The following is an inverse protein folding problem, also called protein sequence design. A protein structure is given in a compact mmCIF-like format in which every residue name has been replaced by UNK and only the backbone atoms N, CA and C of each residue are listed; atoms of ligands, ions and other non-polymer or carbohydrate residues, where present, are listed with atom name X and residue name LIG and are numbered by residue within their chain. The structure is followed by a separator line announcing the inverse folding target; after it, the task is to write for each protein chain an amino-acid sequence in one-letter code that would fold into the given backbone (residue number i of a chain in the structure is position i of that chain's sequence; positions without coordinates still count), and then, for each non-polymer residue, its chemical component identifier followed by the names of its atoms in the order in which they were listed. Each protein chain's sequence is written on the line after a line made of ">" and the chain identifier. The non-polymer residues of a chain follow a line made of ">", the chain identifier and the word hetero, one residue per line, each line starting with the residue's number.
data_IF_391263415054
#
_entry.id   IF_391263415054
#
_cell.length_a   1.000
_cell.length_b   1.000
_cell.length_c   1.000
_cell.angle_alpha   90.00
_cell.angle_beta   90.00
_cell.angle_gamma   90.00
#
_symmetry.space_group_name_H-M   'P 1'
#
loop_
_entity.id
_entity.type
_entity.pdbx_description
1 polymer ?
#
# COMPACT_ATOMS: atom_id res chain seq x y z
N UNK A 1 -63.41 -57.19 -31.11
CA UNK A 1 -63.59 -56.12 -30.66
C UNK A 1 -62.34 -55.33 -30.14
N UNK A 2 -61.60 -54.28 -31.28
CA UNK A 2 -61.02 -53.29 -31.17
C UNK A 2 -61.05 -52.38 -29.64
N UNK A 3 -60.33 -51.84 -28.87
CA UNK A 3 -60.46 -50.74 -28.23
C UNK A 3 -59.05 -50.23 -27.99
N UNK A 4 -58.41 -49.03 -28.52
CA UNK A 4 -57.27 -48.66 -28.72
C UNK A 4 -57.02 -47.57 -27.34
N UNK A 5 -56.03 -46.81 -27.35
CA UNK A 5 -55.45 -45.41 -26.58
C UNK A 5 -54.77 -45.65 -25.51
N UNK A 6 -54.05 -44.83 -25.11
CA UNK A 6 -53.16 -44.15 -24.20
C UNK A 6 -51.92 -43.79 -23.83
N UNK A 7 -51.01 -43.46 -24.95
CA UNK A 7 -49.92 -42.59 -24.64
C UNK A 7 -49.78 -41.20 -23.95
N UNK A 8 -49.55 -41.50 -22.24
CA UNK A 8 -49.44 -40.54 -21.55
C UNK A 8 -47.60 -39.88 -21.36
N UNK A 9 -47.47 -38.67 -22.59
CA UNK A 9 -46.22 -37.72 -22.60
C UNK A 9 -45.24 -37.38 -21.33
N UNK A 10 -44.14 -37.81 -21.52
CA UNK A 10 -43.01 -37.42 -20.42
C UNK A 10 -43.09 -35.72 -20.70
N UNK A 11 -43.50 -34.88 -19.94
CA UNK A 11 -42.74 -33.76 -19.48
C UNK A 11 -42.15 -33.30 -19.03
N UNK A 12 -40.39 -33.05 -19.23
CA UNK A 12 -38.85 -32.62 -19.30
C UNK A 12 -39.61 -31.61 -18.59
N UNK A 13 -39.45 -30.74 -17.30
CA UNK A 13 -39.80 -29.83 -16.73
C UNK A 13 -38.23 -29.54 -16.81
N UNK A 14 -37.43 -28.64 -17.89
CA UNK A 14 -36.37 -27.91 -18.01
C UNK A 14 -36.11 -26.79 -16.96
N UNK A 15 -35.73 -27.54 -15.95
CA UNK A 15 -35.85 -25.89 -14.57
C UNK A 15 -34.08 -25.62 -15.01
N UNK A 16 -34.38 -24.16 -15.53
CA UNK A 16 -33.36 -23.07 -15.72
C UNK A 16 -33.27 -22.47 -14.53
N UNK A 17 -31.98 -22.79 -14.12
CA UNK A 17 -30.96 -22.09 -13.02
C UNK A 17 -30.69 -20.94 -13.25
N UNK A 18 -31.51 -19.62 -13.36
CA UNK A 18 -31.19 -18.11 -13.59
C UNK A 18 -29.79 -18.36 -12.36
N UNK A 19 -28.71 -18.19 -13.10
CA UNK A 19 -27.37 -17.57 -12.33
C UNK A 19 -27.38 -16.55 -12.24
N UNK A 20 -27.70 -15.26 -11.16
CA UNK A 20 -28.03 -14.28 -10.78
C UNK A 20 -26.27 -13.87 -11.39
N UNK A 21 -25.32 -13.88 -11.99
CA UNK A 21 -24.45 -13.00 -11.93
C UNK A 21 -24.46 -11.53 -11.49
N UNK A 22 -24.49 -11.01 -10.59
CA UNK A 22 -24.61 -9.93 -9.99
C UNK A 22 -23.28 -9.54 -9.96
N UNK A 23 -22.52 -9.13 -11.00
CA UNK A 23 -21.29 -8.91 -10.94
C UNK A 23 -21.73 -7.25 -10.23
N UNK A 24 -21.67 -7.21 -8.83
CA UNK A 24 -21.27 -6.84 -7.79
C UNK A 24 -19.61 -6.09 -8.84
N UNK A 25 -19.78 -4.80 -9.14
CA UNK A 25 -18.30 -4.28 -9.74
C UNK A 25 -17.06 -3.99 -8.30
N UNK A 26 -16.76 -5.52 -7.94
CA UNK A 26 -15.54 -5.42 -6.95
C UNK A 26 -14.44 -4.09 -7.35
N UNK A 27 -14.51 -3.45 -7.04
CA UNK A 27 -13.46 -2.10 -7.38
C UNK A 27 -12.08 -3.04 -7.37
N UNK A 28 -11.41 -3.41 -8.07
CA UNK A 28 -10.20 -4.24 -8.48
C UNK A 28 -9.14 -3.59 -7.67
N UNK A 29 -8.60 -4.49 -7.07
CA UNK A 29 -7.58 -3.73 -6.10
C UNK A 29 -6.45 -3.38 -6.50
N UNK A 30 -6.35 -3.55 -7.64
CA UNK A 30 -5.15 -2.98 -8.47
C UNK A 30 -5.68 -1.36 -9.14
N UNK A 31 -6.82 -1.20 -9.38
CA UNK A 31 -7.82 0.01 -9.75
C UNK A 31 -7.68 0.89 -8.61
N UNK A 32 -8.30 0.85 -7.25
CA UNK A 32 -7.84 1.40 -6.34
C UNK A 32 -6.51 1.96 -6.09
N UNK A 33 -5.73 0.95 -6.15
CA UNK A 33 -4.01 1.57 -6.07
C UNK A 33 -3.70 2.67 -7.15
N UNK A 34 -4.22 2.23 -8.66
CA UNK A 34 -3.92 2.95 -8.98
C UNK A 34 -4.06 4.58 -9.23
N UNK A 35 -6.08 4.62 -8.70
CA UNK A 35 -6.34 5.63 -8.34
C UNK A 35 -5.77 6.75 -7.20
N UNK A 36 -5.21 5.78 -5.96
CA UNK A 36 -4.66 6.33 -5.05
C UNK A 36 -3.37 7.03 -5.70
N UNK A 37 -2.41 6.09 -6.48
CA UNK A 37 -1.34 6.55 -7.53
C UNK A 37 -1.29 7.80 -7.86
N UNK A 38 -1.89 7.81 -8.48
CA UNK A 38 -2.59 8.93 -9.63
C UNK A 38 -2.52 10.31 -8.73
N UNK A 39 -3.50 10.15 -7.42
CA UNK A 39 -3.65 11.42 -6.41
C UNK A 39 -2.42 11.55 -6.03
N UNK A 40 -1.58 10.81 -5.42
CA UNK A 40 -0.17 11.14 -5.02
C UNK A 40 0.81 11.25 -5.89
N UNK A 41 0.80 11.26 -6.90
CA UNK A 41 1.90 11.74 -7.95
C UNK A 41 1.52 13.38 -7.52
N UNK A 42 0.41 13.42 -8.29
CA UNK A 42 -0.61 15.12 -8.40
C UNK A 42 0.19 15.72 -7.17
N UNK A 43 0.34 15.21 -5.73
CA UNK A 43 0.04 15.86 -4.80
C UNK A 43 1.99 16.34 -4.38
N UNK A 44 2.52 15.35 -5.21
CA UNK A 44 4.03 15.11 -4.65
C UNK A 44 5.17 16.07 -5.44
N UNK A 45 4.48 16.51 -6.94
CA UNK A 45 5.22 17.65 -7.12
C UNK A 45 4.92 18.59 -7.01
N UNK A 46 4.47 18.96 -5.96
CA UNK A 46 3.64 20.45 -5.80
C UNK A 46 4.55 21.44 -4.68
N UNK A 47 5.71 20.84 -4.00
CA UNK A 47 6.39 21.59 -3.72
C UNK A 47 7.56 22.24 -4.24
N UNK A 48 8.17 22.22 -5.15
CA UNK A 48 9.27 22.39 -5.40
C UNK A 48 8.29 24.07 -6.59
N UNK A 49 7.03 24.12 -6.31
CA UNK A 49 6.62 25.26 -7.41
C UNK A 49 5.98 26.28 -6.07
N UNK A 50 6.02 25.97 -4.94
CA UNK A 50 5.71 27.00 -3.54
C UNK A 50 6.17 27.65 -3.42
N UNK A 51 5.90 29.14 -3.76
CA UNK A 51 6.17 30.72 -3.31
C UNK A 51 6.11 30.76 -2.05
N UNK A 52 5.26 30.70 -1.27
CA UNK A 52 4.95 31.04 -0.20
C UNK A 52 5.14 29.99 1.42
N UNK A 53 5.53 29.86 2.02
CA UNK A 53 5.21 29.38 3.40
C UNK A 53 4.29 28.56 4.00
N UNK A 54 2.88 28.95 3.55
CA UNK A 54 2.08 28.58 3.47
C UNK A 54 1.44 27.75 2.73
N UNK A 55 2.16 27.63 1.53
CA UNK A 55 1.86 26.63 0.43
C UNK A 55 3.26 25.47 0.41
N UNK A 56 4.04 25.53 1.18
CA UNK A 56 5.13 24.69 1.57
C UNK A 56 3.79 23.95 2.59
N UNK A 57 3.49 24.52 3.56
CA UNK A 57 2.74 23.77 4.80
C UNK A 57 1.74 22.95 4.21
N UNK A 58 0.86 23.70 3.19
CA UNK A 58 -0.41 22.76 2.80
C UNK A 58 0.39 21.70 2.11
N UNK A 59 1.70 21.55 0.98
CA UNK A 59 1.94 20.72 0.53
C UNK A 59 2.49 19.74 1.54
N UNK A 60 3.31 19.87 2.67
CA UNK A 60 3.77 18.42 3.69
C UNK A 60 2.36 18.12 4.12
N UNK A 61 1.31 19.18 4.49
CA UNK A 61 -0.06 18.73 5.60
C UNK A 61 -0.79 17.31 4.23
N UNK A 62 -0.95 17.73 2.94
CA UNK A 62 -1.46 17.21 1.86
C UNK A 62 -0.43 15.61 1.58
N UNK A 63 0.65 15.41 1.69
CA UNK A 63 1.88 14.66 1.79
C UNK A 63 1.67 13.60 2.45
N UNK A 64 0.99 13.83 4.06
CA UNK A 64 1.34 13.23 5.51
C UNK A 64 -0.24 12.47 5.17
N UNK A 65 -1.08 12.97 4.38
CA UNK A 65 -2.40 11.68 4.45
C UNK A 65 -2.44 10.48 3.79
N UNK A 66 -0.73 10.54 2.73
CA UNK A 66 -0.83 9.34 1.40
C UNK A 66 -0.61 8.00 2.30
N UNK A 67 0.23 8.20 3.66
CA UNK A 67 0.52 7.03 4.12
C UNK A 67 0.02 5.64 4.65
N UNK A 68 -1.30 6.48 5.38
CA UNK A 68 -2.15 5.99 6.27
C UNK A 68 -3.45 5.26 4.92
N UNK A 69 -3.34 6.07 3.98
CA UNK A 69 -4.78 5.56 2.99
C UNK A 69 -3.62 4.40 2.10
N UNK A 70 -2.62 4.25 1.46
CA UNK A 70 -1.95 3.47 1.47
C UNK A 70 -1.94 2.03 1.96
N UNK A 71 -1.89 2.14 3.62
CA UNK A 71 -2.42 0.99 4.32
C UNK A 71 -3.29 0.82 4.33
N UNK A 72 -4.51 1.18 4.52
CA UNK A 72 -5.74 0.91 4.72
C UNK A 72 -6.11 0.22 3.17
N UNK A 73 -5.55 -0.03 1.91
CA UNK A 73 -6.12 -0.17 0.99
C UNK A 73 -4.82 -1.54 0.99
N UNK A 74 -4.01 -1.77 1.75
CA UNK A 74 -3.40 -2.99 1.75
C UNK A 74 -3.88 -3.80 2.35
N UNK A 75 -4.26 -3.45 4.25
CA UNK A 75 -5.19 -4.08 5.31
C UNK A 75 -5.84 -4.69 4.73
N UNK A 76 -7.18 -4.02 3.90
CA UNK A 76 -8.49 -4.18 2.95
C UNK A 76 -8.07 -5.87 2.34
N UNK A 77 -6.86 -5.58 1.59
CA UNK A 77 -6.45 -6.88 0.91
C UNK A 77 -5.29 -7.47 0.74
N UNK A 78 -5.00 -8.15 2.33
CA UNK A 78 -3.75 -8.87 2.53
C UNK A 78 -3.19 -9.39 1.99
N UNK A 79 -3.93 -10.24 1.23
CA UNK A 79 -3.27 -11.92 0.03
C UNK A 79 -3.12 -11.17 -1.14
N UNK A 80 -3.75 -10.07 -1.68
CA UNK A 80 -3.45 -9.68 -3.37
C UNK A 80 -1.86 -8.92 -3.33
N UNK A 81 -1.49 -9.53 -4.04
CA UNK A 81 0.19 -8.59 -4.64
C UNK A 81 -0.18 -7.31 -4.56
N UNK A 82 -1.19 -6.49 -4.71
CA UNK A 82 -1.19 -4.93 -4.16
C UNK A 82 -1.00 -4.60 -2.99
N UNK A 83 -1.29 -5.27 -2.12
CA UNK A 83 -1.22 -4.84 -0.55
C UNK A 83 0.47 -4.56 -0.40
N UNK A 84 1.49 -5.57 -0.89
CA UNK A 84 2.92 -5.39 -0.63
C UNK A 84 3.17 -3.79 -1.74
N UNK A 85 2.62 -3.86 -2.59
CA UNK A 85 2.82 -2.49 -3.33
C UNK A 85 2.48 -1.45 -2.62
N UNK A 86 1.31 -1.20 -2.21
CA UNK A 86 0.73 -0.33 -1.23
C UNK A 86 1.68 -0.15 -0.44
N UNK A 87 1.87 -1.01 0.46
CA UNK A 87 3.00 -1.10 1.71
C UNK A 87 4.24 0.07 1.31
N UNK A 88 5.02 -0.51 0.60
CA UNK A 88 5.79 0.08 -0.35
C UNK A 88 5.96 1.51 -0.73
N UNK A 89 4.55 2.06 -1.52
CA UNK A 89 4.39 3.42 -1.68
C UNK A 89 3.62 4.28 -0.80
N UNK A 90 3.60 3.33 0.53
CA UNK A 90 3.23 3.90 1.82
C UNK A 90 4.41 4.68 2.43
N UNK A 91 5.44 3.90 2.49
CA UNK A 91 7.21 3.99 2.54
C UNK A 91 7.97 5.10 1.98
N UNK A 92 7.23 4.77 0.54
CA UNK A 92 7.52 6.19 -0.29
C UNK A 92 6.78 7.49 0.34
N UNK A 93 6.10 7.09 0.39
CA UNK A 93 4.92 8.79 0.55
C UNK A 93 5.79 9.40 2.00
N UNK A 94 5.87 8.31 3.11
CA UNK A 94 6.63 8.96 3.96
C UNK A 94 8.05 9.32 3.72
N UNK A 95 9.10 9.01 2.95
CA UNK A 95 10.16 9.88 2.85
C UNK A 95 10.09 11.44 2.37
N UNK A 96 8.79 11.04 1.12
CA UNK A 96 8.15 12.37 0.10
C UNK A 96 7.86 13.20 1.46
N UNK A 97 7.28 12.87 2.18
CA UNK A 97 7.02 14.04 3.29
C UNK A 97 7.94 14.65 4.12
N UNK A 98 8.80 13.57 4.43
CA UNK A 98 9.55 13.71 5.30
C UNK A 98 10.99 15.06 5.21
N UNK A 99 11.42 14.63 3.77
CA UNK A 99 11.93 15.18 2.44
C UNK A 99 11.14 16.74 2.03
N UNK A 100 9.77 16.69 2.00
CA UNK A 100 9.03 18.22 1.95
C UNK A 100 8.87 18.84 3.15
N UNK A 101 8.90 18.45 4.63
CA UNK A 101 8.93 18.97 5.61
C UNK A 101 10.39 19.78 6.03
N UNK A 102 11.51 18.71 5.11
CA UNK A 102 12.64 19.00 5.38
C UNK A 102 12.81 20.52 4.49
N UNK A 103 12.61 20.36 2.78
CA UNK A 103 12.76 21.24 2.14
C UNK A 103 11.75 22.66 2.91
N UNK A 104 11.01 22.72 3.34
CA UNK A 104 10.02 23.54 4.13
C UNK A 104 10.81 24.16 5.06
N UNK A 105 11.17 23.50 5.89
CA UNK A 105 12.18 24.20 7.11
C UNK A 105 13.38 24.73 6.81
N UNK A 106 14.47 24.08 5.34
CA UNK A 106 15.41 25.00 5.22
C UNK A 106 15.02 26.52 4.85
N UNK A 107 13.65 26.44 3.83
CA UNK A 107 13.28 27.45 3.28
C UNK A 107 12.81 28.76 3.73
N UNK A 108 11.98 28.53 5.30
CA UNK A 108 11.28 29.16 5.89
C UNK A 108 12.13 29.63 7.43
N UNK A 109 11.22 30.22 7.39
CA UNK A 109 11.28 31.11 9.09
C UNK A 109 10.30 30.95 9.66
N UNK A 110 8.81 30.04 9.23
CA UNK A 110 7.42 29.91 10.17
C UNK A 110 8.25 28.22 10.41
N UNK A 111 6.73 28.22 11.34
CA UNK A 111 6.92 26.64 12.33
C UNK A 111 6.01 26.28 11.52
N UNK A 112 6.59 24.87 10.91
CA UNK A 112 6.20 23.87 9.96
C UNK A 112 5.75 22.64 10.83
N UNK A 113 4.75 21.65 10.80
CA UNK A 113 4.24 20.78 11.49
C UNK A 113 5.08 19.72 11.73
N UNK A 114 5.42 19.19 13.08
CA UNK A 114 6.36 18.53 13.06
C UNK A 114 6.01 17.03 13.24
N UNK A 115 6.74 16.59 11.22
CA UNK A 115 6.58 15.02 11.29
C UNK A 115 5.34 14.71 10.94
N UNK A 116 5.84 13.06 10.24
CA UNK A 116 4.05 12.11 10.77
C UNK A 116 3.35 12.20 11.93
N UNK A 117 2.66 12.49 12.49
CA UNK A 117 1.50 12.00 13.60
C UNK A 117 0.96 10.21 13.85
N UNK A 118 0.16 10.46 12.62
CA UNK A 118 -0.42 8.82 12.36
C UNK A 118 -0.18 7.56 12.87
N UNK A 119 0.58 7.44 13.44
CA UNK A 119 1.63 6.52 13.97
C UNK A 119 1.86 5.55 12.23
N UNK A 120 1.40 5.83 10.93
CA UNK A 120 1.72 4.96 9.77
C UNK A 120 3.10 4.14 9.99
N UNK A 121 3.96 5.05 10.38
CA UNK A 121 5.83 3.72 10.10
C UNK A 121 5.33 2.97 11.12
N UNK A 122 5.07 2.75 11.94
CA UNK A 122 4.66 1.79 13.12
C UNK A 122 4.00 1.01 12.49
N UNK A 123 2.94 0.92 11.88
CA UNK A 123 1.79 0.65 11.31
C UNK A 123 2.67 -0.44 10.19
N UNK A 124 3.03 0.28 9.14
CA UNK A 124 3.66 -0.14 7.88
C UNK A 124 5.02 -1.22 8.62
N UNK A 125 5.30 -1.43 10.07
CA UNK A 125 6.49 -2.42 10.24
C UNK A 125 5.71 -3.35 11.15
N UNK A 126 4.86 -2.95 11.16
CA UNK A 126 3.00 -4.41 11.84
C UNK A 126 2.89 -5.11 10.64
N UNK A 127 2.15 -4.60 9.80
CA UNK A 127 1.95 -5.20 8.71
C UNK A 127 3.35 -5.93 8.09
N UNK A 128 4.17 -5.39 7.55
CA UNK A 128 5.72 -6.20 6.94
C UNK A 128 6.08 -7.25 7.69
N UNK A 129 6.24 -7.07 9.50
CA UNK A 129 6.34 -8.17 10.37
C UNK A 129 5.33 -9.35 10.42
N UNK A 130 4.05 -8.98 10.05
CA UNK A 130 2.59 -10.07 9.79
C UNK A 130 2.74 -11.07 8.96
N UNK A 131 3.01 -10.26 7.83
CA UNK A 131 2.50 -10.73 6.13
C UNK A 131 3.66 -11.40 5.38
N UNK A 132 5.18 -10.61 6.04
CA UNK A 132 6.07 -10.00 4.73
C UNK A 132 6.91 -10.42 5.12
N UNK A 133 7.35 -10.71 6.27
CA UNK A 133 8.81 -10.97 7.20
C UNK A 133 9.27 -11.86 6.47
N UNK A 134 8.90 -13.17 6.01
CA UNK A 134 9.65 -14.20 4.72
C UNK A 134 9.66 -14.28 3.82
N UNK A 135 8.96 -12.98 2.99
CA UNK A 135 9.03 -12.98 1.42
C UNK A 135 10.39 -12.75 1.34
N UNK A 136 10.45 -13.19 -0.38
CA UNK A 136 11.26 -12.72 -1.28
C UNK A 136 11.17 -11.65 -2.08
N UNK A 137 9.73 -11.13 -1.94
CA UNK A 137 9.43 -9.99 -2.55
C UNK A 137 9.92 -8.95 -1.86
N UNK A 138 10.45 -8.85 -1.16
CA UNK A 138 10.99 -7.62 0.13
C UNK A 138 11.68 -6.76 0.08
N UNK A 139 13.02 -7.04 -1.29
CA UNK A 139 14.07 -6.13 -2.28
C UNK A 139 12.96 -4.51 -1.95
N UNK A 140 12.40 -4.57 -2.99
CA UNK A 140 12.14 -3.18 -3.44
C UNK A 140 11.44 -2.24 -2.23
N UNK A 141 11.09 -3.10 -1.26
CA UNK A 141 10.69 -2.45 -0.05
C UNK A 141 11.48 -2.19 1.07
N UNK A 142 12.64 -3.10 1.44
CA UNK A 142 13.96 -3.03 1.63
C UNK A 142 14.94 -1.48 1.44
N UNK A 143 14.73 -1.88 -0.35
CA UNK A 143 15.55 -0.68 -0.88
C UNK A 143 14.73 0.89 -0.17
N UNK A 144 13.61 0.98 -0.47
CA UNK A 144 12.70 2.00 0.26
C UNK A 144 13.19 2.51 1.31
N UNK A 145 13.11 1.66 2.13
CA UNK A 145 13.93 2.03 3.70
C UNK A 145 15.04 2.48 3.81
N UNK A 146 16.15 2.08 2.96
CA UNK A 146 17.13 2.61 3.33
C UNK A 146 18.13 4.01 2.98
N UNK A 147 16.78 4.45 2.56
CA UNK A 147 16.47 5.88 2.09
C UNK A 147 15.49 6.67 3.55
N UNK A 148 15.28 5.98 4.40
CA UNK A 148 14.43 6.50 5.48
C UNK A 148 15.16 6.54 6.44
N UNK A 149 15.79 7.37 7.35
CA UNK A 149 16.51 7.18 8.85
C UNK A 149 15.33 7.24 9.49
N UNK A 150 14.51 6.39 9.65
CA UNK A 150 13.49 5.86 11.04
C UNK A 150 13.51 4.72 11.67
N UNK A 151 14.07 4.84 13.11
CA UNK A 151 14.39 3.97 14.02
C UNK A 151 13.43 2.85 14.39
N UNK A 152 12.19 3.19 13.58
CA UNK A 152 10.71 1.69 13.07
C UNK A 152 11.07 0.42 12.50
N UNK A 153 12.51 1.43 11.10
CA UNK A 153 12.09 0.26 9.84
C UNK A 153 13.67 -0.01 10.77
N UNK A 154 14.42 0.24 11.27
CA UNK A 154 15.46 -0.78 11.82
C UNK A 154 14.98 -1.88 12.57
N UNK A 155 14.36 -1.82 13.08
CA UNK A 155 13.70 -3.28 14.40
C UNK A 155 13.29 -4.09 13.10
N UNK A 156 12.57 -3.75 12.12
CA UNK A 156 12.22 -4.42 10.83
C UNK A 156 13.48 -5.18 9.91
N UNK A 157 14.38 -4.10 9.57
CA UNK A 157 15.69 -4.53 9.02
C UNK A 157 16.30 -5.75 9.51
N UNK A 158 16.58 -5.62 11.22
CA UNK A 158 16.76 -6.41 11.71
C UNK A 158 16.19 -8.09 12.03
N UNK A 159 15.01 -7.78 11.93
CA UNK A 159 13.89 -8.95 11.83
C UNK A 159 14.21 -10.08 10.59
N UNK A 160 14.38 -9.11 9.56
CA UNK A 160 14.73 -9.97 8.67
C UNK A 160 16.05 -10.80 8.33
N UNK A 161 17.10 -9.73 9.18
CA UNK A 161 18.30 -10.42 8.67
C UNK A 161 18.30 -11.54 9.70
N UNK A 162 17.15 -12.25 10.72
CA UNK A 162 17.27 -12.94 11.56
C UNK A 162 16.71 -14.04 11.20
N UNK A 163 15.02 -13.29 10.35
CA UNK A 163 14.04 -14.77 10.37
C UNK A 163 13.87 -15.13 8.94
N UNK A 164 14.53 -14.33 7.77
CA UNK A 164 13.90 -14.31 6.49
C UNK A 164 15.26 -15.36 5.65
N UNK A 165 14.86 -16.54 4.98
CA UNK A 165 15.99 -17.60 4.39
C UNK A 165 16.25 -17.24 3.33
N UNK A 166 15.91 -15.58 2.69
CA UNK A 166 16.24 -15.44 1.45
C UNK A 166 17.67 -14.95 1.56
N UNK A 167 18.75 -15.29 1.30
CA UNK A 167 20.13 -14.87 1.52
C UNK A 167 20.52 -13.58 0.63
N UNK A 168 19.67 -13.25 -0.28
CA UNK A 168 19.69 -11.34 -0.97
C UNK A 168 18.51 -10.67 0.09
N UNK A 169 17.38 -11.09 0.39
CA UNK A 169 16.75 -9.75 1.62
C UNK A 169 17.38 -9.85 2.57
N UNK A 170 18.31 -10.82 2.88
CA UNK A 170 18.94 -10.78 4.35
C UNK A 170 20.82 -9.84 3.96
N UNK A 171 21.36 -10.15 2.50
CA UNK A 171 22.14 -8.69 2.22
C UNK A 171 21.62 -7.64 1.70
N UNK A 172 20.33 -7.42 1.43
CA UNK A 172 19.79 -5.92 1.53
C UNK A 172 19.39 -5.30 2.91
N UNK A 173 19.16 -6.27 3.45
CA UNK A 173 18.72 -5.60 5.06
C UNK A 173 20.36 -5.45 5.71
N UNK A 174 20.84 -5.96 5.73
CA UNK A 174 22.69 -5.89 6.12
C UNK A 174 22.93 -4.27 5.45
N UNK A 175 22.66 -4.05 4.02
CA UNK A 175 23.22 -2.85 2.77
C UNK A 175 22.32 -2.45 3.89
N UNK A 176 20.91 -1.97 4.31
CA UNK A 176 20.00 -0.98 4.38
C UNK A 176 20.32 -0.38 6.28
N UNK A 177 20.88 -1.45 7.07
CA UNK A 177 21.14 -1.10 8.46
C UNK A 177 22.67 -0.81 8.53
N UNK A 178 23.32 -0.67 7.91
CA UNK A 178 24.35 0.10 7.89
C UNK A 178 24.29 1.96 7.56
N UNK A 179 23.45 2.43 7.23
CA UNK A 179 22.64 3.86 7.20
C UNK A 179 22.31 4.03 8.42
N UNK A 180 22.24 3.18 9.48
CA UNK A 180 21.62 3.68 10.66
C UNK A 180 23.00 3.69 12.12
#
# INVERSE_FOLDING_TARGET
>A
MKIDFGLIGTGIVSLFIVSSSGAATVAEPAAEYNALLKQYSTASGGIRTAKTDDQRRLHVERLGKFPARFLALAEKHPENPVALKAIRQAIQAIGSMDSASHIAWEMNHANIPVGITDGSPGRVVALLQRDYLRSNGLGPVIDRMRYGCRMEFEKFLRAVLRENSHREMQGLASLALAGF
#
